data_IF_011349074595
#
_entry.id   IF_011349074595
#
_cell.length_a   1.000
_cell.length_b   1.000
_cell.length_c   1.000
_cell.angle_alpha   90.00
_cell.angle_beta   90.00
_cell.angle_gamma   90.00
#
_symmetry.space_group_name_H-M   'P 1'
#
loop_
_entity.id
_entity.type
_entity.pdbx_description
1 polymer ?
#
# COMPACT_ATOMS: atom_id res chain seq x y z
N UNK A 1 -23.60 -42.19 6.66
CA UNK A 1 -22.90 -41.77 8.31
C UNK A 1 -21.88 -42.69 8.35
N UNK A 2 -20.50 -42.27 8.62
CA UNK A 2 -19.77 -43.02 9.31
C UNK A 2 -18.11 -41.77 9.31
N UNK A 3 -17.79 -41.95 10.47
CA UNK A 3 -16.91 -40.67 11.24
C UNK A 3 -15.38 -40.61 10.77
N UNK A 4 -14.80 -39.73 10.92
CA UNK A 4 -13.92 -39.46 11.70
C UNK A 4 -13.52 -38.28 12.40
N UNK A 5 -12.78 -38.73 13.69
CA UNK A 5 -12.68 -37.91 15.06
C UNK A 5 -11.24 -36.85 14.61
N UNK A 6 -11.35 -35.62 15.57
CA UNK A 6 -9.91 -35.31 15.55
C UNK A 6 -9.96 -34.32 16.85
N UNK A 7 -9.24 -34.55 17.90
CA UNK A 7 -9.34 -34.21 19.12
C UNK A 7 -8.80 -32.45 19.21
N UNK A 8 -9.48 -31.65 19.96
CA UNK A 8 -8.96 -30.38 20.46
C UNK A 8 -7.65 -30.81 21.25
N UNK A 9 -7.02 -29.99 21.17
CA UNK A 9 -6.06 -29.67 22.57
C UNK A 9 -6.65 -28.50 23.96
N UNK A 10 -6.45 -28.29 24.67
CA UNK A 10 -6.80 -27.75 26.32
C UNK A 10 -6.38 -26.32 26.19
N UNK A 11 -7.44 -25.52 26.60
CA UNK A 11 -7.61 -24.31 27.01
C UNK A 11 -6.27 -24.20 28.33
N UNK A 12 -5.59 -22.88 28.46
CA UNK A 12 -5.09 -22.63 29.54
C UNK A 12 -6.44 -21.37 30.30
N UNK A 13 -6.55 -22.34 31.96
CA UNK A 13 -7.08 -21.74 32.90
C UNK A 13 -6.59 -20.23 33.58
N UNK A 14 -7.53 -19.20 33.68
CA UNK A 14 -7.52 -18.16 34.59
C UNK A 14 -7.62 -18.42 36.00
N UNK A 15 -6.73 -17.84 36.57
CA UNK A 15 -6.79 -17.73 37.94
C UNK A 15 -6.45 -16.19 38.43
N UNK A 16 -6.70 -15.54 39.14
CA UNK A 16 -7.16 -14.34 39.76
C UNK A 16 -6.08 -13.48 40.53
N UNK A 17 -6.27 -11.87 40.04
CA UNK A 17 -5.41 -10.76 40.83
C UNK A 17 -5.39 -10.95 42.18
N UNK A 18 -4.81 -10.57 42.96
CA UNK A 18 -4.48 -10.49 44.13
C UNK A 18 -3.27 -9.55 44.42
N UNK A 19 -3.89 -8.53 45.17
CA UNK A 19 -2.69 -7.29 45.18
C UNK A 19 -2.34 -7.26 47.17
N UNK A 20 -1.24 -7.16 46.67
CA UNK A 20 -0.08 -6.53 48.06
C UNK A 20 1.10 -5.99 47.84
N UNK A 21 1.94 -5.25 48.66
CA UNK A 21 2.77 -4.98 48.87
C UNK A 21 3.75 -5.68 49.62
N UNK A 22 5.19 -5.91 49.44
CA UNK A 22 6.21 -5.43 50.11
C UNK A 22 7.65 -5.65 49.39
N UNK A 23 8.54 -4.73 49.87
CA UNK A 23 10.11 -4.25 49.39
C UNK A 23 11.14 -5.68 49.72
N UNK A 24 11.71 -5.17 48.71
CA UNK A 24 13.49 -5.89 49.01
C UNK A 24 13.65 -7.10 49.07
N UNK A 25 14.55 -7.90 48.03
CA UNK A 25 15.99 -8.46 48.23
C UNK A 25 16.69 -8.69 46.72
N UNK A 26 17.90 -8.39 46.51
CA UNK A 26 18.73 -8.53 45.55
C UNK A 26 19.51 -10.09 45.87
N UNK A 27 18.65 -10.63 44.88
CA UNK A 27 19.72 -11.85 44.89
C UNK A 27 20.44 -12.01 42.84
N UNK A 28 21.91 -11.80 43.11
CA UNK A 28 22.95 -11.87 42.20
C UNK A 28 23.17 -13.30 41.61
N UNK A 29 22.75 -13.85 40.57
CA UNK A 29 22.67 -14.59 39.29
C UNK A 29 24.39 -14.67 39.22
N UNK A 30 24.99 -15.49 39.89
CA UNK A 30 26.74 -15.20 39.13
C UNK A 30 26.56 -16.62 38.53
N UNK A 31 26.68 -16.16 36.88
CA UNK A 31 27.27 -17.23 35.68
C UNK A 31 29.03 -17.72 35.87
N UNK A 32 29.46 -18.37 36.43
CA UNK A 32 30.91 -19.13 36.14
C UNK A 32 31.28 -18.74 35.10
N UNK A 33 32.64 -18.28 34.99
CA UNK A 33 33.64 -17.82 33.92
C UNK A 33 34.28 -18.88 33.89
N UNK A 34 34.74 -19.89 33.11
CA UNK A 34 35.18 -20.46 33.09
C UNK A 34 37.51 -19.77 32.59
N UNK A 35 38.17 -19.83 33.69
CA UNK A 35 39.27 -19.51 33.80
C UNK A 35 39.99 -20.61 32.64
N UNK A 36 40.28 -19.41 31.80
CA UNK A 36 41.70 -19.86 31.23
C UNK A 36 42.73 -18.91 30.93
N UNK A 37 43.48 -18.82 31.56
CA UNK A 37 45.09 -18.00 31.24
C UNK A 37 45.50 -19.02 30.23
N UNK A 38 45.74 -18.24 29.01
CA UNK A 38 46.57 -18.48 27.57
C UNK A 38 46.80 -16.99 26.96
N UNK A 39 48.14 -17.00 27.09
CA UNK A 39 49.03 -15.64 26.24
C UNK A 39 48.98 -16.12 24.75
N UNK A 40 48.12 -15.21 23.83
CA UNK A 40 48.56 -15.12 22.45
C UNK A 40 48.08 -13.62 22.74
N UNK A 41 48.99 -13.30 22.40
CA UNK A 41 49.26 -11.70 21.68
C UNK A 41 48.99 -11.82 20.31
N UNK A 42 47.98 -11.88 19.96
CA UNK A 42 47.90 -11.34 18.35
C UNK A 42 46.99 -10.20 17.90
N UNK A 43 47.35 -8.98 18.33
CA UNK A 43 47.72 -7.86 17.91
C UNK A 43 46.85 -7.63 16.44
N UNK A 44 45.62 -8.32 16.89
CA UNK A 44 44.44 -7.72 15.31
C UNK A 44 45.04 -6.53 14.82
N UNK A 45 45.56 -6.46 13.50
CA UNK A 45 45.90 -5.60 13.23
C UNK A 45 44.27 -5.19 12.39
N UNK A 46 43.38 -4.63 12.94
CA UNK A 46 42.34 -3.86 12.54
C UNK A 46 42.52 -2.87 11.26
N UNK A 47 42.53 -3.50 10.13
CA UNK A 47 42.48 -2.56 8.95
C UNK A 47 41.38 -1.57 8.18
N UNK A 48 40.82 -1.16 9.36
CA UNK A 48 39.67 -0.04 9.10
C UNK A 48 39.98 1.25 8.49
N UNK A 49 38.72 1.87 8.00
CA UNK A 49 39.38 3.21 6.97
C UNK A 49 38.73 3.94 8.17
N UNK A 50 39.61 5.34 8.15
CA UNK A 50 39.56 6.42 9.34
C UNK A 50 37.92 6.96 8.82
N UNK A 51 36.92 7.71 9.40
CA UNK A 51 35.54 8.12 8.97
C UNK A 51 36.10 9.57 8.45
N UNK A 52 35.22 10.08 7.72
CA UNK A 52 35.41 11.55 7.17
C UNK A 52 35.64 12.81 7.99
N UNK A 53 34.12 12.19 8.78
CA UNK A 53 33.96 13.67 9.72
C UNK A 53 34.06 13.18 11.19
N UNK A 54 34.13 12.18 11.32
CA UNK A 54 34.01 11.51 13.08
C UNK A 54 35.04 10.84 13.13
N UNK A 55 35.81 11.12 13.20
CA UNK A 55 37.59 10.88 13.28
C UNK A 55 38.43 12.10 13.38
N UNK A 56 38.28 12.90 14.91
CA UNK A 56 39.00 13.63 15.44
C UNK A 56 40.08 13.31 15.96
N UNK A 57 40.93 14.56 15.83
CA UNK A 57 42.63 13.93 16.56
C UNK A 57 42.84 14.12 17.59
N UNK A 58 42.19 14.97 18.30
CA UNK A 58 41.87 14.72 19.81
C UNK A 58 41.01 13.83 20.33
N UNK A 59 40.23 13.03 19.92
CA UNK A 59 39.76 11.64 19.97
C UNK A 59 40.45 10.77 20.70
N UNK A 60 39.79 10.51 22.16
CA UNK A 60 40.54 9.29 22.89
C UNK A 60 39.75 8.43 23.00
N UNK A 61 38.77 7.81 22.27
CA UNK A 61 38.26 6.32 22.41
C UNK A 61 38.24 6.17 20.80
N UNK A 62 38.54 4.83 20.20
CA UNK A 62 38.22 4.59 18.63
C UNK A 62 36.93 3.22 19.07
N UNK A 63 36.44 3.67 18.09
CA UNK A 63 35.18 2.59 18.06
C UNK A 63 35.76 1.84 16.45
N UNK A 64 35.21 0.92 15.68
CA UNK A 64 35.10 0.24 14.63
C UNK A 64 33.89 -0.56 14.71
N UNK A 65 33.00 -0.31 13.08
CA UNK A 65 31.95 -0.41 12.74
C UNK A 65 31.93 0.00 11.30
N UNK A 66 31.34 -1.39 10.65
CA UNK A 66 31.43 -1.42 9.24
C UNK A 66 32.54 -1.31 8.72
N UNK A 67 33.97 -2.09 9.25
CA UNK A 67 35.62 -2.11 8.96
C UNK A 67 35.40 -0.03 8.43
N UNK A 68 34.77 0.56 9.52
CA UNK A 68 35.05 2.08 9.52
C UNK A 68 35.65 2.64 11.13
N UNK A 69 36.81 2.87 11.04
CA UNK A 69 37.68 4.04 12.71
C UNK A 69 37.02 5.07 13.11
N UNK A 70 36.24 5.07 14.20
CA UNK A 70 35.61 6.25 14.39
C UNK A 70 36.15 7.21 15.36
N UNK A 71 37.36 8.11 15.99
CA UNK A 71 37.87 8.50 16.40
C UNK A 71 37.40 9.58 17.57
N UNK A 72 36.73 9.54 18.39
CA UNK A 72 35.78 10.56 19.41
C UNK A 72 36.06 10.21 20.44
N UNK A 73 35.45 11.83 21.19
CA UNK A 73 35.33 12.04 22.85
C UNK A 73 34.38 11.09 23.47
N UNK A 74 35.66 10.39 24.63
CA UNK A 74 35.07 9.67 25.41
C UNK A 74 33.85 10.06 26.37
N UNK A 75 34.22 11.43 26.74
CA UNK A 75 32.69 12.08 27.75
C UNK A 75 31.66 11.88 27.19
N UNK A 76 31.33 11.86 26.03
CA UNK A 76 29.64 11.85 25.49
C UNK A 76 29.21 10.83 25.78
N UNK A 77 30.27 9.70 25.60
CA UNK A 77 29.76 8.27 26.29
C UNK A 77 29.64 8.14 27.89
N UNK A 78 30.79 8.34 28.27
CA UNK A 78 30.52 7.96 29.95
C UNK A 78 29.24 9.09 30.58
N UNK A 79 29.27 10.32 29.81
CA UNK A 79 28.32 10.88 30.16
C UNK A 79 26.79 10.42 30.72
N UNK A 80 26.49 10.50 29.84
CA UNK A 80 25.01 9.71 29.44
C UNK A 80 24.73 8.47 29.44
N UNK A 81 25.79 7.35 29.29
CA UNK A 81 25.28 6.32 29.45
C UNK A 81 26.45 5.28 30.47
N UNK A 82 25.15 4.85 31.00
CA UNK A 82 25.90 3.50 31.96
C UNK A 82 26.32 2.56 31.54
N UNK A 83 25.92 2.02 30.31
CA UNK A 83 26.54 0.97 29.39
C UNK A 83 28.00 1.22 28.88
N UNK A 84 28.29 2.86 28.48
CA UNK A 84 29.87 2.89 27.67
C UNK A 84 30.48 3.61 29.48
N UNK A 85 30.16 3.73 30.57
CA UNK A 85 30.88 3.57 31.20
C UNK A 85 31.32 2.43 32.10
N UNK A 86 30.58 1.51 32.14
CA UNK A 86 31.40 0.24 32.13
C UNK A 86 32.42 -0.86 30.95
N UNK A 87 31.96 -0.42 30.32
CA UNK A 87 32.51 -1.20 28.60
C UNK A 87 34.19 0.19 28.82
N UNK A 88 33.93 0.65 28.74
CA UNK A 88 35.22 1.81 28.55
C UNK A 88 36.05 1.56 29.64
N UNK A 89 35.58 2.04 31.24
CA UNK A 89 36.40 0.96 32.44
C UNK A 89 36.91 -0.16 32.49
N UNK A 90 36.65 -1.16 31.08
CA UNK A 90 36.93 -2.58 31.28
C UNK A 90 37.82 -2.53 30.07
N UNK A 91 38.05 -1.80 28.99
CA UNK A 91 38.88 -1.85 27.97
C UNK A 91 40.42 -1.03 28.24
N UNK A 92 41.45 -1.68 28.50
CA UNK A 92 42.80 -1.88 28.13
C UNK A 92 43.07 -1.13 26.82
N UNK A 93 43.16 0.61 26.55
CA UNK A 93 43.20 0.68 25.29
C UNK A 93 42.10 0.41 24.21
N UNK A 94 42.01 2.16 23.82
CA UNK A 94 40.86 1.61 23.23
C UNK A 94 41.09 2.63 21.74
N UNK A 95 42.28 2.26 21.29
CA UNK A 95 42.82 3.36 20.24
C UNK A 95 42.49 2.48 19.04
N UNK A 96 43.18 2.89 18.07
CA UNK A 96 43.34 2.48 16.36
C UNK A 96 44.06 0.73 16.36
N UNK A 97 44.61 0.28 17.17
CA UNK A 97 45.65 -0.80 17.81
C UNK A 97 44.96 -1.75 18.00
N UNK A 98 43.68 -1.20 19.03
CA UNK A 98 42.55 -1.88 19.55
C UNK A 98 41.32 -1.37 20.17
N UNK A 99 40.35 -0.97 18.80
CA UNK A 99 39.45 -0.46 18.93
C UNK A 99 38.30 -0.96 19.30
N UNK A 100 37.41 -0.54 19.86
CA UNK A 100 35.98 -1.17 20.72
C UNK A 100 35.37 -1.52 19.85
N UNK A 101 35.19 -2.63 19.14
CA UNK A 101 34.05 -3.17 18.30
C UNK A 101 32.94 -3.04 18.97
N UNK A 102 31.55 -2.49 17.82
CA UNK A 102 30.40 -2.11 17.77
C UNK A 102 29.90 -3.58 16.76
N UNK A 103 29.82 -4.62 17.20
CA UNK A 103 28.90 -5.44 16.36
C UNK A 103 27.41 -5.14 16.58
N UNK A 104 26.49 -5.73 15.58
CA UNK A 104 25.06 -5.25 14.97
C UNK A 104 24.54 -3.35 14.75
N UNK A 105 25.60 -2.63 14.70
CA UNK A 105 25.33 -1.14 14.42
C UNK A 105 25.88 -1.28 13.40
N UNK A 106 25.01 0.12 12.32
CA UNK A 106 25.55 0.01 10.74
C UNK A 106 26.24 1.31 11.22
N UNK A 107 27.39 1.50 10.26
CA UNK A 107 27.71 2.90 10.47
C UNK A 107 27.05 3.97 10.19
N UNK A 108 25.89 3.75 9.63
CA UNK A 108 25.00 4.76 9.06
C UNK A 108 24.54 5.63 10.04
N UNK A 109 23.56 4.12 10.54
CA UNK A 109 22.88 4.20 11.97
C UNK A 109 23.98 5.00 13.23
N UNK A 110 25.01 4.84 12.91
CA UNK A 110 25.85 5.55 14.39
C UNK A 110 26.17 6.88 13.45
N UNK A 111 26.77 7.52 12.59
CA UNK A 111 26.67 9.05 12.36
C UNK A 111 25.44 9.47 12.41
N UNK A 112 23.84 8.90 12.27
CA UNK A 112 22.77 10.00 12.99
C UNK A 112 22.66 9.75 14.39
N UNK A 113 23.41 9.31 14.85
CA UNK A 113 23.44 9.52 16.39
C UNK A 113 24.79 10.06 16.84
N UNK A 114 25.79 10.11 16.20
CA UNK A 114 26.93 11.20 16.62
C UNK A 114 26.39 12.53 16.15
N UNK A 115 25.97 12.70 14.87
CA UNK A 115 25.04 14.08 14.98
C UNK A 115 24.26 14.76 16.26
N UNK A 116 23.59 13.42 16.63
CA UNK A 116 23.49 14.67 18.25
C UNK A 116 24.02 14.66 18.97
N UNK A 117 25.11 14.17 19.02
CA UNK A 117 26.36 14.38 20.27
C UNK A 117 27.33 15.26 20.05
N UNK A 118 27.85 15.72 18.53
CA UNK A 118 28.40 16.84 17.28
C UNK A 118 27.55 17.02 16.49
N UNK A 119 26.94 18.76 17.25
CA UNK A 119 26.41 19.41 16.20
C UNK A 119 26.90 20.26 15.67
N UNK A 120 26.71 20.14 14.52
CA UNK A 120 27.15 21.42 13.20
C UNK A 120 26.72 22.42 13.76
N UNK A 121 25.41 22.45 13.46
CA UNK A 121 24.84 23.77 13.37
C UNK A 121 23.90 23.71 14.80
N UNK A 122 23.69 24.73 15.73
CA UNK A 122 23.46 24.69 16.64
C UNK A 122 21.52 25.52 17.12
N UNK A 123 21.57 26.25 15.86
CA UNK A 123 20.31 27.01 15.61
C UNK A 123 19.70 26.42 14.69
N UNK A 124 20.49 25.72 13.62
CA UNK A 124 19.55 24.59 12.94
C UNK A 124 19.81 23.35 12.68
N UNK A 125 19.63 22.64 14.01
CA UNK A 125 20.10 20.89 13.80
C UNK A 125 19.49 20.29 12.56
N UNK A 126 20.09 19.67 11.71
CA UNK A 126 19.98 18.85 10.62
C UNK A 126 18.49 18.08 10.68
N UNK A 127 17.33 18.02 9.79
CA UNK A 127 16.26 17.45 9.71
C UNK A 127 16.51 16.26 9.59
N UNK A 128 15.97 15.21 10.63
CA UNK A 128 16.03 13.41 9.88
C UNK A 128 14.42 13.26 10.15
N UNK A 129 14.90 12.15 8.84
CA UNK A 129 13.51 11.48 9.23
C UNK A 129 13.03 10.14 9.87
N UNK A 130 11.91 9.93 10.00
CA UNK A 130 11.07 8.99 11.05
C UNK A 130 11.91 7.65 10.82
N UNK A 131 12.76 7.02 9.48
CA UNK A 131 13.49 5.91 10.37
C UNK A 131 14.84 6.36 10.52
N UNK A 132 15.30 7.15 10.42
CA UNK A 132 16.70 8.27 11.02
C UNK A 132 16.55 8.38 12.53
N UNK A 133 14.92 8.68 13.02
CA UNK A 133 15.26 8.88 14.69
C UNK A 133 14.54 7.66 15.17
N UNK A 134 13.86 6.38 14.56
CA UNK A 134 13.98 5.43 15.04
C UNK A 134 15.75 4.33 15.14
N UNK A 135 16.40 4.68 13.89
CA UNK A 135 17.27 4.26 14.91
C UNK A 135 18.33 4.69 15.90
N UNK A 136 18.54 6.24 16.06
CA UNK A 136 18.71 7.10 17.39
C UNK A 136 18.07 6.58 18.21
N UNK A 137 16.86 6.74 18.05
CA UNK A 137 15.62 5.93 19.73
C UNK A 137 15.99 4.19 19.63
N UNK A 138 16.74 3.22 18.77
CA UNK A 138 17.31 2.06 19.15
C UNK A 138 18.78 2.04 19.84
N UNK A 139 19.89 2.75 18.89
CA UNK A 139 21.01 3.19 19.71
C UNK A 139 20.94 3.84 21.06
N UNK A 140 20.06 4.34 21.12
CA UNK A 140 19.83 5.85 22.77
C UNK A 140 19.29 4.55 23.45
N UNK A 141 17.99 3.70 23.27
CA UNK A 141 17.78 2.82 24.23
C UNK A 141 18.57 1.41 24.35
N UNK A 142 19.49 1.13 23.29
CA UNK A 142 20.07 -0.09 23.95
C UNK A 142 21.50 0.21 24.55
N UNK A 143 22.30 1.95 24.30
CA UNK A 143 23.15 2.27 24.95
C UNK A 143 23.15 2.42 26.54
N UNK A 144 21.23 3.18 26.48
CA UNK A 144 21.10 3.76 27.95
C UNK A 144 21.30 5.28 28.13
N UNK A 145 21.25 6.48 26.80
CA UNK A 145 21.24 7.30 27.00
C UNK A 145 19.66 7.86 26.86
N UNK A 146 19.37 7.99 28.38
CA UNK A 146 17.88 8.56 28.47
C UNK A 146 17.44 9.24 27.52
N UNK A 147 18.30 10.48 27.72
CA UNK A 147 18.38 11.94 27.22
C UNK A 147 17.65 12.33 26.28
N UNK A 148 18.80 11.01 25.01
CA UNK A 148 18.59 11.23 23.46
C UNK A 148 17.68 9.92 23.36
N UNK A 149 17.27 9.38 24.07
CA UNK A 149 16.27 8.15 23.63
C UNK A 149 14.76 9.00 24.24
N UNK A 150 14.41 9.79 25.07
CA UNK A 150 13.46 11.17 25.30
C UNK A 150 13.52 12.11 24.03
N UNK A 151 13.97 12.61 23.90
CA UNK A 151 14.23 13.46 22.29
C UNK A 151 13.95 12.68 21.15
N UNK A 152 14.51 11.07 20.96
CA UNK A 152 13.96 10.19 19.84
C UNK A 152 12.52 10.21 20.26
N UNK A 153 11.70 9.92 20.98
CA UNK A 153 10.90 10.00 21.89
C UNK A 153 9.93 11.23 20.66
N UNK A 154 9.81 12.33 21.65
CA UNK A 154 8.91 13.12 21.32
C UNK A 154 9.42 14.13 19.77
N UNK A 155 9.94 13.60 19.11
CA UNK A 155 10.86 14.15 17.38
C UNK A 155 9.66 12.60 16.52
N UNK A 156 9.28 11.35 17.14
CA UNK A 156 8.42 10.29 16.46
C UNK A 156 6.78 10.38 16.85
N UNK A 157 6.62 11.16 18.16
CA UNK A 157 5.40 11.64 18.60
C UNK A 157 5.07 12.20 17.62
N UNK A 158 5.57 13.14 16.75
CA UNK A 158 4.78 14.10 16.09
C UNK A 158 5.17 13.77 14.48
N UNK A 159 5.91 12.86 13.94
CA UNK A 159 6.05 12.14 12.78
C UNK A 159 6.01 10.87 12.36
N UNK A 160 5.93 10.18 13.60
CA UNK A 160 5.69 8.53 13.21
C UNK A 160 3.78 8.39 12.41
N UNK A 161 3.86 7.08 11.72
CA UNK A 161 2.71 6.77 11.51
C UNK A 161 2.04 5.92 12.63
N UNK A 162 0.62 5.73 12.91
CA UNK A 162 0.06 4.94 13.89
C UNK A 162 0.85 3.45 14.03
N UNK A 163 0.79 2.79 12.87
CA UNK A 163 1.65 1.17 12.74
C UNK A 163 3.30 1.65 13.29
N UNK A 164 3.97 2.60 13.35
CA UNK A 164 5.19 2.66 13.55
C UNK A 164 4.75 2.59 15.31
N UNK A 165 4.04 3.63 15.66
CA UNK A 165 4.10 3.77 16.57
C UNK A 165 3.13 3.19 17.61
N UNK A 166 2.60 1.94 17.30
CA UNK A 166 2.69 0.92 18.24
C UNK A 166 3.63 0.33 17.94
N UNK A 167 4.44 -0.57 16.99
CA UNK A 167 5.75 -1.29 17.18
C UNK A 167 6.28 -0.74 18.10
N UNK A 168 7.15 0.68 17.97
CA UNK A 168 7.71 1.27 18.58
C UNK A 168 7.13 1.46 20.14
N UNK A 169 6.02 2.20 20.50
CA UNK A 169 5.42 1.95 21.67
C UNK A 169 5.57 0.79 22.52
N UNK A 170 5.88 -0.45 22.26
CA UNK A 170 5.60 -1.69 22.81
C UNK A 170 7.26 -2.29 22.66
N UNK A 171 7.62 -2.26 21.54
CA UNK A 171 9.65 -2.49 22.08
C UNK A 171 10.22 -1.49 23.12
N UNK A 172 9.71 -0.39 23.04
CA UNK A 172 10.33 0.49 24.27
C UNK A 172 9.63 0.94 25.53
N UNK A 173 8.26 0.14 25.24
CA UNK A 173 7.42 0.39 26.61
C UNK A 173 6.97 1.85 26.63
N UNK A 174 6.35 2.27 25.49
CA UNK A 174 5.74 3.63 25.45
C UNK A 174 4.80 3.91 25.46
N UNK A 175 4.04 3.45 26.05
CA UNK A 175 2.68 3.07 26.75
C UNK A 175 1.46 4.24 26.00
N UNK A 176 2.20 5.93 25.98
CA UNK A 176 0.98 6.88 26.08
C UNK A 176 0.73 7.15 24.39
N UNK A 177 1.46 6.48 23.43
CA UNK A 177 1.62 6.50 21.96
C UNK A 177 0.30 4.97 21.72
N UNK A 178 -0.28 3.98 22.51
CA UNK A 178 -0.67 2.84 22.15
C UNK A 178 -2.31 3.09 21.87
N UNK A 179 -2.68 3.86 22.66
CA UNK A 179 -4.44 4.22 22.51
C UNK A 179 -4.66 4.85 21.37
N UNK A 180 -3.83 6.22 21.89
CA UNK A 180 -4.34 6.67 20.05
C UNK A 180 -4.19 6.22 18.54
N UNK A 181 -2.66 5.27 18.94
CA UNK A 181 -2.45 4.81 17.32
C UNK A 181 -3.32 3.63 17.09
N UNK A 182 -3.66 2.74 18.01
CA UNK A 182 -4.92 1.77 18.22
C UNK A 182 -6.02 1.94 17.39
N UNK A 183 -6.60 3.36 17.99
CA UNK A 183 -8.07 4.14 17.58
C UNK A 183 -7.82 4.46 16.82
N UNK A 184 -6.57 5.16 16.22
CA UNK A 184 -6.44 5.81 14.35
C UNK A 184 -6.59 4.66 13.78
N UNK A 185 -5.66 3.37 13.68
CA UNK A 185 -5.72 2.55 12.80
C UNK A 185 -7.04 1.74 12.47
N UNK A 186 -8.05 1.56 14.07
CA UNK A 186 -9.33 1.05 13.75
C UNK A 186 -9.97 1.67 13.07
N UNK A 187 -9.82 3.36 13.36
CA UNK A 187 -11.05 4.28 12.67
C UNK A 187 -10.43 4.47 11.42
N UNK A 188 -9.14 4.39 10.77
CA UNK A 188 -8.92 4.25 9.29
C UNK A 188 -10.14 3.63 8.10
N UNK A 189 -10.02 4.31 7.61
CA UNK A 189 -11.55 4.13 6.00
C UNK A 189 -10.42 2.53 6.11
N UNK A 190 -8.81 2.43 5.12
CA UNK A 190 -8.43 2.05 4.16
C UNK A 190 -8.05 0.84 5.23
N UNK A 191 -7.57 -0.56 4.23
CA UNK A 191 -7.36 -1.72 4.71
C UNK A 191 -5.84 -1.56 5.52
N UNK A 192 -5.43 -2.29 6.35
CA UNK A 192 -3.94 -2.58 6.49
C UNK A 192 -3.39 -3.22 5.62
N UNK A 193 -2.10 -2.37 4.93
CA UNK A 193 -1.41 -3.03 3.69
C UNK A 193 -0.60 -4.27 4.34
N UNK A 194 0.03 -5.43 3.33
CA UNK A 194 0.52 -6.57 4.19
C UNK A 194 1.92 -5.90 4.93
N UNK A 195 2.50 -4.91 4.43
CA UNK A 195 4.07 -4.05 4.89
C UNK A 195 3.61 -3.95 6.16
N UNK A 196 1.99 -3.45 6.65
CA UNK A 196 1.97 -2.94 8.24
C UNK A 196 1.71 -3.81 9.36
N UNK A 197 1.18 -5.00 8.24
CA UNK A 197 0.50 -6.12 8.98
C UNK A 197 2.07 -7.08 9.67
N UNK A 198 2.72 -6.83 8.56
CA UNK A 198 3.90 -7.46 9.18
C UNK A 198 4.76 -7.06 10.18
N UNK A 199 4.78 -5.86 10.29
CA UNK A 199 5.04 -4.92 11.20
C UNK A 199 4.41 -5.27 12.27
N UNK A 200 3.04 -5.24 12.71
CA UNK A 200 2.00 -5.55 13.78
C UNK A 200 2.17 -6.80 14.28
N UNK A 201 2.18 -8.01 13.84
CA UNK A 201 1.76 -9.26 14.05
C UNK A 201 0.58 -9.49 13.93
N UNK A 202 0.56 -11.12 13.86
CA UNK A 202 -0.49 -11.81 13.19
C UNK A 202 -1.78 -11.50 14.69
N UNK A 203 -1.47 -11.28 16.12
CA UNK A 203 -2.09 -10.81 16.72
C UNK A 203 -2.64 -9.77 16.63
N UNK A 204 -2.13 -8.92 16.51
CA UNK A 204 -2.57 -7.65 16.44
C UNK A 204 -3.74 -7.24 15.23
N UNK A 205 -3.22 -7.57 13.71
CA UNK A 205 -4.25 -7.87 12.53
C UNK A 205 -5.10 -8.25 12.77
N UNK A 206 -5.53 -9.29 13.70
CA UNK A 206 -6.72 -10.33 13.87
C UNK A 206 -7.96 -8.96 15.05
N UNK A 207 -6.79 -8.66 16.01
CA UNK A 207 -7.63 -7.25 16.98
C UNK A 207 -7.72 -6.18 16.34
N UNK A 208 -7.24 -5.76 15.31
CA UNK A 208 -7.54 -4.81 14.71
C UNK A 208 -8.69 -5.07 13.57
N UNK A 209 -7.93 -5.94 13.20
CA UNK A 209 -9.97 -6.52 12.01
C UNK A 209 -11.30 -6.72 12.52
N UNK A 210 -11.01 -7.33 13.99
CA UNK A 210 -12.35 -7.76 14.43
C UNK A 210 -12.57 -6.25 15.19
N UNK A 211 -12.11 -5.83 15.73
CA UNK A 211 -12.37 -3.66 16.00
C UNK A 211 -12.85 -3.31 14.93
N UNK A 212 -12.29 -3.13 13.54
CA UNK A 212 -13.17 -2.27 12.45
C UNK A 212 -14.33 -2.96 12.18
N UNK A 213 -14.43 -4.38 12.51
CA UNK A 213 -15.85 -4.99 11.93
C UNK A 213 -16.72 -4.63 12.98
N UNK A 214 -16.51 -4.93 14.03
CA UNK A 214 -17.53 -3.75 15.10
C UNK A 214 -17.82 -2.38 15.38
N UNK A 215 -17.21 -2.16 15.33
CA UNK A 215 -17.29 -0.54 15.23
C UNK A 215 -17.58 -0.17 13.68
N UNK A 216 -18.07 -0.81 12.79
CA UNK A 216 -18.60 -0.23 11.37
C UNK A 216 -17.53 0.35 10.25
N UNK A 217 -16.50 0.31 10.81
CA UNK A 217 -15.42 0.62 10.00
C UNK A 217 -15.04 -0.52 8.53
N UNK A 218 -15.53 -1.36 8.12
CA UNK A 218 -15.74 -2.38 7.31
C UNK A 218 -16.77 -2.40 6.63
N UNK A 219 -17.52 -1.61 6.58
CA UNK A 219 -18.69 -1.10 5.57
C UNK A 219 -18.14 -2.09 4.34
N UNK A 220 -18.87 -2.65 3.31
CA UNK A 220 -18.35 -3.13 1.95
C UNK A 220 -18.79 -1.87 1.38
N UNK A 221 -17.60 -1.16 0.93
CA UNK A 221 -17.80 -0.17 -0.90
C UNK A 221 -18.24 -0.71 -1.75
N UNK A 222 -18.65 -2.02 -2.10
CA UNK A 222 -18.57 -2.58 -2.85
C UNK A 222 -20.12 -3.60 -2.91
N UNK A 223 -20.61 -4.13 -4.43
CA UNK A 223 -22.29 -5.22 -4.04
C UNK A 223 -20.95 -6.79 -4.01
N UNK A 224 -21.84 -7.54 -3.47
CA UNK A 224 -21.23 -8.80 -3.13
C UNK A 224 -21.44 -9.59 -4.31
N UNK A 225 -21.71 -9.31 -5.11
CA UNK A 225 -21.85 -9.59 -7.11
C UNK A 225 -20.58 -9.84 -7.40
N UNK A 226 -19.50 -9.14 -7.26
CA UNK A 226 -18.80 -9.25 -7.50
C UNK A 226 -17.03 -10.03 -6.43
N UNK A 227 -17.53 -10.19 -5.16
CA UNK A 227 -16.84 -11.57 -4.49
C UNK A 227 -16.18 -12.39 -4.96
N UNK A 228 -16.78 -12.88 -5.57
CA UNK A 228 -16.05 -14.50 -6.62
C UNK A 228 -15.18 -14.41 -7.49
N UNK A 229 -15.39 -13.10 -7.99
CA UNK A 229 -14.13 -13.03 -9.09
C UNK A 229 -13.03 -12.26 -8.45
N UNK A 230 -13.16 -11.59 -7.62
CA UNK A 230 -12.52 -10.73 -7.18
C UNK A 230 -11.42 -11.49 -5.94
N UNK A 231 -12.31 -12.69 -5.40
CA UNK A 231 -11.57 -13.63 -4.31
C UNK A 231 -10.41 -14.09 -5.30
N UNK A 232 -10.40 -14.44 -6.59
CA UNK A 232 -9.69 -15.30 -7.54
C UNK A 232 -8.02 -13.97 -7.60
N UNK A 233 -8.36 -12.83 -7.92
CA UNK A 233 -7.30 -12.06 -8.51
C UNK A 233 -6.50 -11.56 -6.51
N UNK A 234 -7.56 -11.53 -5.16
CA UNK A 234 -6.65 -10.79 -4.33
C UNK A 234 -6.12 -12.38 -3.84
N UNK A 235 -6.42 -13.53 -3.67
CA UNK A 235 -5.79 -14.90 -3.28
C UNK A 235 -4.74 -15.12 -4.53
N UNK A 236 -4.75 -15.01 -5.96
CA UNK A 236 -3.94 -15.11 -7.06
C UNK A 236 -4.16 -16.53 -7.41
N UNK A 237 -5.59 -16.95 -7.34
CA UNK A 237 -5.63 -18.26 -7.25
C UNK A 237 -6.31 -18.85 -8.86
N UNK A 238 -5.23 -19.72 -9.56
CA UNK A 238 -4.83 -19.80 -10.58
C UNK A 238 -5.77 -20.79 -11.24
N UNK A 239 -6.82 -19.58 -12.15
CA UNK A 239 -8.02 -20.47 -12.70
C UNK A 239 -7.72 -21.67 -13.75
N UNK A 240 -8.17 -22.74 -13.89
CA UNK A 240 -7.61 -23.88 -14.57
C UNK A 240 -8.36 -23.67 -16.11
N UNK A 241 -6.77 -23.29 -16.75
CA UNK A 241 -6.77 -23.17 -18.27
C UNK A 241 -7.68 -23.19 -19.45
N UNK A 242 -9.02 -22.25 -19.24
CA UNK A 242 -9.43 -22.16 -20.51
C UNK A 242 -8.45 -21.16 -21.68
N UNK A 243 -8.33 -21.95 -22.58
CA UNK A 243 -7.44 -21.55 -23.74
C UNK A 243 -7.60 -20.08 -24.95
N UNK A 244 -6.55 -19.47 -24.76
CA UNK A 244 -6.68 -18.90 -26.27
C UNK A 244 -7.70 -17.26 -25.89
N UNK A 245 -6.29 -16.17 -25.50
CA UNK A 245 -5.40 -15.72 -26.27
C UNK A 245 -6.64 -14.74 -27.52
N UNK A 246 -7.20 -14.15 -27.47
CA UNK A 246 -7.49 -12.52 -27.63
C UNK A 246 -7.74 -11.74 -26.67
N UNK A 247 -7.44 -10.70 -26.22
CA UNK A 247 -8.40 -9.94 -25.24
C UNK A 247 -10.17 -9.80 -25.66
N UNK A 248 -11.02 -10.20 -24.98
CA UNK A 248 -12.42 -10.05 -25.42
C UNK A 248 -12.32 -8.58 -25.86
N UNK A 249 -12.15 -7.50 -25.56
CA UNK A 249 -12.15 -6.42 -25.82
C UNK A 249 -11.72 -6.10 -27.10
N UNK A 250 -10.60 -6.23 -27.76
CA UNK A 250 -10.15 -6.05 -28.96
C UNK A 250 -10.82 -6.80 -30.03
N UNK A 251 -11.55 -8.10 -29.48
CA UNK A 251 -12.70 -8.81 -30.89
C UNK A 251 -14.08 -8.03 -30.63
N UNK A 252 -14.34 -7.22 -29.90
CA UNK A 252 -15.59 -6.51 -29.28
C UNK A 252 -15.69 -5.31 -30.19
N UNK A 253 -14.09 -4.54 -30.00
CA UNK A 253 -13.92 -3.72 -31.03
C UNK A 253 -13.67 -3.88 -31.84
N UNK A 254 -13.06 -4.65 -32.34
CA UNK A 254 -13.44 -5.19 -33.95
C UNK A 254 -14.46 -5.33 -34.55
N UNK A 255 -15.65 -5.87 -33.58
CA UNK A 255 -16.76 -6.33 -34.38
C UNK A 255 -17.60 -4.89 -34.42
N UNK A 256 -17.59 -3.77 -33.24
CA UNK A 256 -18.15 -2.69 -33.64
C UNK A 256 -17.63 -1.89 -34.37
N UNK A 257 -16.50 -1.88 -34.92
CA UNK A 257 -16.07 -1.42 -36.01
C UNK A 257 -17.33 -1.49 -37.48
N UNK A 258 -16.87 -2.90 -37.68
CA UNK A 258 -17.26 -3.75 -38.99
C UNK A 258 -18.65 -3.34 -38.80
N UNK A 259 -19.40 -2.89 -37.53
CA UNK A 259 -20.71 -2.83 -38.29
C UNK A 259 -21.17 -1.40 -38.27
N UNK A 260 -19.95 -0.21 -37.51
CA UNK A 260 -19.96 1.05 -38.15
C UNK A 260 -20.22 1.01 -39.30
N UNK A 261 -19.05 0.89 -39.91
CA UNK A 261 -18.57 0.64 -41.84
C UNK A 261 -19.93 0.34 -42.32
N UNK A 262 -20.96 -0.89 -41.63
CA UNK A 262 -22.16 -1.33 -42.64
C UNK A 262 -22.83 -0.50 -42.05
N UNK A 263 -23.52 0.26 -41.31
CA UNK A 263 -24.66 1.25 -40.78
C UNK A 263 -24.06 2.18 -41.79
N UNK A 264 -22.92 2.56 -42.24
CA UNK A 264 -22.63 3.31 -42.88
C UNK A 264 -22.67 3.45 -44.64
N UNK A 265 -22.49 2.14 -44.77
CA UNK A 265 -22.40 1.73 -46.33
C UNK A 265 -23.90 1.49 -46.74
N UNK A 266 -25.36 1.24 -45.78
CA UNK A 266 -26.62 1.02 -46.08
C UNK A 266 -27.05 2.13 -45.71
N UNK A 267 -26.37 3.40 -45.51
CA UNK A 267 -26.41 4.85 -45.24
C UNK A 267 -26.55 5.50 -46.53
N UNK A 268 -25.68 5.41 -47.00
CA UNK A 268 -25.05 5.89 -48.34
C UNK A 268 -26.11 5.04 -49.51
N UNK A 269 -26.21 3.92 -49.46
CA UNK A 269 -27.04 3.14 -50.55
C UNK A 269 -28.94 3.65 -50.16
N UNK A 270 -29.29 4.41 -48.82
CA UNK A 270 -30.16 4.63 -49.15
C UNK A 270 -30.62 6.13 -49.46
N UNK A 271 -29.53 6.94 -49.00
CA UNK A 271 -29.39 8.27 -49.83
C UNK A 271 -29.60 8.06 -51.20
N UNK A 272 -28.69 7.03 -52.04
CA UNK A 272 -28.07 6.97 -52.76
C UNK A 272 -30.07 6.35 -53.61
N UNK A 273 -31.06 6.10 -53.00
CA UNK A 273 -32.60 6.21 -53.97
C UNK A 273 -33.55 7.17 -54.38
N UNK A 274 -33.57 7.18 -55.21
CA UNK A 274 -34.25 8.33 -55.99
C UNK A 274 -35.37 9.26 -55.07
N UNK A 275 -35.49 10.23 -54.67
CA UNK A 275 -36.78 10.63 -53.70
C UNK A 275 -37.67 10.74 -54.30
N UNK A 276 -39.09 10.07 -53.83
CA UNK A 276 -40.08 9.75 -54.49
C UNK A 276 -40.65 10.79 -55.47
N UNK A 277 -41.03 10.82 -56.70
CA UNK A 277 -41.75 12.28 -57.46
C UNK A 277 -42.97 11.90 -57.38
N UNK A 278 -43.28 13.26 -56.67
CA UNK A 278 -44.38 13.25 -56.13
C UNK A 278 -45.20 13.55 -57.99
N UNK A 279 -46.08 12.75 -58.23
CA UNK A 279 -46.63 12.62 -59.33
C UNK A 279 -47.61 13.45 -59.43
N UNK A 280 -47.71 14.59 -60.23
CA UNK A 280 -48.46 16.32 -59.76
C UNK A 280 -49.40 15.58 -61.23
N UNK A 281 -50.55 15.49 -60.73
CA UNK A 281 -51.65 15.22 -62.19
C UNK A 281 -51.98 16.76 -62.88
N UNK A 282 -51.34 16.36 -64.24
CA UNK A 282 -51.81 17.32 -65.51
C UNK A 282 -52.71 16.73 -65.80
N UNK A 283 -53.59 16.97 -65.39
CA UNK A 283 -55.54 17.09 -65.90
C UNK A 283 -55.36 18.41 -67.01
N UNK A 284 -55.26 17.73 -68.16
CA UNK A 284 -56.21 19.11 -69.26
C UNK A 284 -57.41 19.71 -69.49
N UNK A 285 -57.04 20.89 -68.70
CA UNK A 285 -58.65 21.16 -69.10
C UNK A 285 -58.74 22.24 -70.09
N UNK A 286 -59.86 21.71 -70.91
CA UNK A 286 -60.54 22.63 -72.16
C UNK A 286 -62.17 22.50 -71.32
N UNK A 287 -62.67 23.89 -71.23
CA UNK A 287 -63.72 24.76 -71.24
C UNK A 287 -64.41 24.98 -69.77
N UNK A 288 -63.68 25.96 -69.65
CA UNK A 288 -64.82 27.21 -68.93
C UNK A 288 -66.20 27.62 -67.43
N UNK A 289 -65.12 27.72 -66.61
CA UNK A 289 -66.26 28.18 -65.52
C UNK A 289 -67.11 27.62 -64.43
N UNK A 290 -66.01 27.46 -63.61
CA UNK A 290 -66.92 27.93 -62.61
C UNK A 290 -65.52 27.44 -61.02
N UNK A 291 -65.72 28.25 -60.18
CA UNK A 291 -64.94 27.86 -58.94
C UNK A 291 -65.04 27.65 -58.05
N UNK A 292 -64.39 25.89 -58.08
CA UNK A 292 -64.26 25.39 -56.61
C UNK A 292 -62.90 24.70 -56.98
N UNK A 293 -62.17 24.73 -55.31
CA UNK A 293 -61.27 23.44 -54.64
C UNK A 293 -60.81 23.14 -55.74
N UNK A 294 -59.47 22.57 -55.39
CA UNK A 294 -58.42 21.71 -56.13
C UNK A 294 -58.75 20.51 -55.61
N UNK A 295 -59.35 19.81 -56.34
CA UNK A 295 -58.98 18.66 -56.54
C UNK A 295 -58.08 17.66 -56.17
N UNK A 296 -57.48 17.36 -54.67
CA UNK A 296 -56.48 16.44 -55.19
C UNK A 296 -57.01 14.97 -54.89
N UNK A 297 -56.27 14.43 -55.97
CA UNK A 297 -56.59 13.32 -56.46
C UNK A 297 -56.45 12.29 -55.30
N UNK A 298 -57.26 11.20 -54.89
CA UNK A 298 -57.50 10.31 -54.14
C UNK A 298 -57.09 9.41 -54.09
N UNK A 299 -55.99 9.16 -55.24
CA UNK A 299 -55.32 7.84 -56.00
C UNK A 299 -54.05 8.08 -55.47
N UNK A 300 -53.62 9.18 -55.80
CA UNK A 300 -52.05 10.12 -55.80
C UNK A 300 -51.66 10.28 -54.54
N UNK A 301 -52.43 10.45 -53.12
CA UNK A 301 -52.25 10.18 -51.94
C UNK A 301 -51.51 8.96 -51.54
N UNK A 302 -50.60 8.82 -52.03
CA UNK A 302 -49.49 7.47 -51.12
C UNK A 302 -48.39 7.41 -52.21
N UNK A 303 -47.45 7.91 -52.01
CA UNK A 303 -46.64 6.99 -52.94
C UNK A 303 -46.29 5.72 -51.96
N UNK A 304 -46.61 4.76 -52.78
CA UNK A 304 -46.24 3.59 -51.86
C UNK A 304 -44.57 3.06 -51.90
N UNK A 305 -44.18 3.40 -50.62
CA UNK A 305 -42.42 2.88 -50.76
C UNK A 305 -42.54 2.27 -51.58
N UNK A 306 -41.82 1.47 -51.99
CA UNK A 306 -41.31 1.07 -52.94
C UNK A 306 -40.36 -0.49 -51.67
N UNK A 307 -41.27 -1.85 -52.09
CA UNK A 307 -40.89 -2.58 -51.21
C UNK A 307 -38.74 -2.60 -50.22
N UNK A 308 -38.79 -2.57 -51.78
CA UNK A 308 -36.84 -2.52 -52.03
C UNK A 308 -36.70 -0.74 -50.41
N UNK A 309 -37.43 0.21 -50.37
CA UNK A 309 -36.83 1.48 -50.14
C UNK A 309 -37.58 0.74 -48.33
N UNK A 310 -38.57 -0.13 -48.27
CA UNK A 310 -38.93 -0.26 -46.93
C UNK A 310 -37.86 -1.34 -46.46
N UNK A 311 -37.71 -2.27 -47.05
CA UNK A 311 -36.69 -3.15 -46.80
C UNK A 311 -35.48 -2.53 -46.24
N UNK A 312 -34.89 -1.57 -47.00
CA UNK A 312 -33.06 -0.95 -46.62
C UNK A 312 -33.32 0.02 -45.50
N UNK A 313 -35.00 0.65 -45.38
CA UNK A 313 -35.02 1.21 -44.09
C UNK A 313 -34.90 0.41 -42.91
N UNK A 314 -36.15 -0.70 -43.27
CA UNK A 314 -35.72 -1.99 -41.66
C UNK A 314 -34.08 -2.38 -41.64
N UNK A 315 -33.52 -3.07 -42.48
CA UNK A 315 -32.32 -3.46 -42.44
C UNK A 315 -31.18 -2.38 -41.88
N UNK A 316 -31.52 -1.00 -41.62
CA UNK A 316 -30.49 -0.01 -41.45
C UNK A 316 -31.39 0.45 -40.27
N UNK A 317 -32.36 0.16 -39.50
CA UNK A 317 -32.71 0.61 -38.50
C UNK A 317 -32.18 -0.93 -37.62
N UNK A 318 -32.48 -1.88 -37.93
CA UNK A 318 -31.83 -3.19 -37.33
C UNK A 318 -30.32 -3.14 -36.80
N UNK A 319 -29.33 -2.53 -37.72
CA UNK A 319 -27.91 -2.74 -37.95
C UNK A 319 -28.04 -1.55 -36.74
N UNK A 320 -28.24 -0.39 -36.87
CA UNK A 320 -28.32 1.03 -36.00
C UNK A 320 -28.49 0.77 -34.60
N UNK A 321 -29.68 -0.28 -34.12
CA UNK A 321 -30.30 -0.88 -32.97
C UNK A 321 -29.28 -2.03 -32.40
N UNK A 322 -28.49 -3.03 -33.53
CA UNK A 322 -27.69 -3.89 -33.09
C UNK A 322 -25.99 -2.98 -32.54
N UNK A 323 -25.34 -1.87 -33.40
CA UNK A 323 -24.54 -1.21 -33.08
C UNK A 323 -24.74 -0.19 -31.98
N UNK A 324 -26.12 0.27 -31.55
CA UNK A 324 -26.26 0.69 -30.06
C UNK A 324 -26.19 -0.37 -28.99
N UNK A 325 -26.81 -1.11 -29.30
CA UNK A 325 -26.80 -2.09 -28.09
C UNK A 325 -25.14 -2.75 -28.12
N UNK A 326 -24.51 -3.04 -29.07
CA UNK A 326 -22.95 -3.41 -28.74
C UNK A 326 -22.49 -2.49 -27.82
N UNK A 327 -22.52 -1.19 -28.60
CA UNK A 327 -21.89 0.15 -27.98
C UNK A 327 -22.18 0.04 -26.29
N UNK A 328 -23.43 0.12 -26.03
CA UNK A 328 -23.91 0.06 -24.69
C UNK A 328 -22.93 -0.95 -23.64
N UNK A 329 -22.83 -2.17 -24.38
CA UNK A 329 -22.40 -3.50 -23.51
C UNK A 329 -21.21 -3.05 -23.41
N UNK A 330 -20.34 -2.68 -24.25
CA UNK A 330 -18.93 -2.07 -23.96
C UNK A 330 -18.92 -1.02 -23.50
N UNK A 331 -19.77 -0.21 -23.19
CA UNK A 331 -19.78 1.21 -21.95
C UNK A 331 -20.29 0.25 -20.74
N UNK A 332 -20.95 -0.46 -20.55
CA UNK A 332 -20.69 -1.30 -19.28
C UNK A 332 -19.27 -2.44 -18.64
N UNK A 333 -19.32 -3.02 -19.73
CA UNK A 333 -17.67 -3.40 -19.40
C UNK A 333 -17.16 -3.47 -19.05
N UNK A 334 -16.46 -1.39 -19.53
CA UNK A 334 -15.48 -0.92 -19.52
C UNK A 334 -15.66 -0.41 -18.07
N UNK A 335 -16.73 0.41 -17.68
CA UNK A 335 -17.38 0.64 -16.30
C UNK A 335 -16.70 -0.21 -15.54
N UNK A 336 -17.25 -1.90 -15.45
CA UNK A 336 -16.76 -2.79 -14.63
C UNK A 336 -15.35 -3.22 -14.38
N UNK A 337 -14.85 -2.99 -15.36
CA UNK A 337 -13.34 -2.97 -15.13
C UNK A 337 -12.77 -2.09 -14.45
N UNK A 338 -12.81 -0.34 -14.97
CA UNK A 338 -12.32 0.86 -14.24
C UNK A 338 -12.94 0.06 -12.33
N UNK A 339 -14.32 0.18 -12.65
CA UNK A 339 -14.32 -0.46 -11.08
C UNK A 339 -13.67 -1.35 -10.06
N UNK A 340 -13.66 -2.59 -11.09
CA UNK A 340 -12.75 -3.35 -10.68
C UNK A 340 -11.26 -3.06 -10.36
N UNK A 341 -10.84 -2.34 -11.17
CA UNK A 341 -9.35 -1.71 -10.72
C UNK A 341 -9.43 -0.65 -9.68
N UNK A 342 -10.08 -0.06 -9.09
CA UNK A 342 -10.64 0.48 -8.25
C UNK A 342 -10.38 -0.60 -6.90
N UNK A 343 -11.30 -1.31 -7.15
CA UNK A 343 -12.17 -2.39 -5.67
C UNK A 343 -10.56 -3.05 -5.46
N UNK A 344 -9.39 -3.87 -7.15
CA UNK A 344 -8.23 -4.43 -6.48
C UNK A 344 -7.12 -3.25 -5.79
N UNK A 345 -7.27 -1.88 -5.88
CA UNK A 345 -6.11 -0.79 -5.52
C UNK A 345 -5.83 -1.05 -4.21
N UNK A 346 -7.05 -1.50 -3.47
CA UNK A 346 -6.90 -1.82 -1.62
C UNK A 346 -6.56 -3.06 -1.20
N UNK A 347 -5.77 -3.93 -2.31
CA UNK A 347 -5.27 -5.04 -2.09
C UNK A 347 -3.84 -5.30 -2.48
N UNK A 348 -3.48 -3.83 -2.83
CA UNK A 348 -1.89 -4.20 -3.73
C UNK A 348 -1.11 -3.56 -3.04
#
# INVERSE_FOLDING_TARGET
MSSILTSAPPSPSLVPLGSSRAASTLVSNALELPATSGNIGLAANYKGTRHSQYYFKDGNVVFLIDDVLYNVHRYFFERDSAHFRSVLESVQGADEQNPIVLLDVRSTDFDEFLAILYPTDFRRPTEKTTTQWTSILHLAAQWGFESIQLLAIDKLAATAIPVDKIVLGRRYGISDWLHAAYEAICTHPDPLTVEEGMKLGVEDIIRISAARQVNGCAEARYEVKHLSDDLGDIFKLEKPVEEVGVSSVDVEESAIKILEDQVTTVQAEFAALPTPAQTCCMDHSHNSYSWHDSSLCATCHVSKESDERRLKREDKEDKERCLKDLKEQRDEKQRDLVEKQERMSLFR
#
